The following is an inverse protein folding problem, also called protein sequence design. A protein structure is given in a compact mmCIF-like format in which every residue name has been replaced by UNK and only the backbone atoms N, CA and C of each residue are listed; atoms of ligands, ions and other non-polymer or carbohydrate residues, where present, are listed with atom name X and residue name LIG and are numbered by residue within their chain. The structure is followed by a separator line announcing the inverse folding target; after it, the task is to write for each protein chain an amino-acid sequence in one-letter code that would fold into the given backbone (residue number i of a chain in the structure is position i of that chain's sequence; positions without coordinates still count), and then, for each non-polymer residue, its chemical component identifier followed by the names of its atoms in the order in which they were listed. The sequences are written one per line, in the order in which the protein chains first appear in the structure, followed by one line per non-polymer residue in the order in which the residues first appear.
data_IF_887425236432
#
_entry.id   IF_887425236432
#
_cell.length_a   1.000
_cell.length_b   1.000
_cell.length_c   1.000
_cell.angle_alpha   90.00
_cell.angle_beta   90.00
_cell.angle_gamma   90.00
#
_symmetry.space_group_name_H-M   'P 1'
#
loop_
_entity.id
_entity.type
_entity.pdbx_description
1 polymer ?
#
# COMPACT_ATOMS: atom_id res chain seq x y z
N UNK A 1 12.19 -3.57 -5.18
CA UNK A 1 11.64 -3.14 -5.89
C UNK A 1 11.07 -2.63 -6.16
N UNK A 2 10.56 -1.62 -6.66
CA UNK A 2 10.50 -0.82 -6.73
C UNK A 2 9.10 -0.76 -7.37
N UNK A 3 8.35 -0.14 -6.83
CA UNK A 3 7.09 0.28 -7.54
C UNK A 3 6.92 1.93 -7.63
N UNK A 4 6.34 2.69 -8.04
CA UNK A 4 6.07 3.73 -8.12
C UNK A 4 4.93 4.24 -7.59
N UNK A 5 4.85 5.41 -7.14
CA UNK A 5 3.46 6.07 -6.26
C UNK A 5 2.37 5.78 -7.12
N UNK A 6 2.69 6.27 -8.27
CA UNK A 6 1.56 6.32 -9.59
C UNK A 6 0.46 4.72 -9.20
N UNK A 7 1.33 3.61 -9.05
CA UNK A 7 0.83 2.49 -9.19
C UNK A 7 0.21 2.07 -8.14
N UNK A 8 0.60 2.73 -6.97
CA UNK A 8 -0.33 2.50 -5.50
C UNK A 8 -1.12 3.48 -5.78
N UNK A 9 -1.11 4.64 -6.21
CA UNK A 9 -2.60 5.48 -6.13
C UNK A 9 -3.13 4.47 -7.33
N UNK A 10 -2.96 3.87 -8.08
CA UNK A 10 -4.01 2.99 -8.76
C UNK A 10 -4.39 1.77 -8.18
N UNK A 11 -3.59 1.00 -7.40
CA UNK A 11 -4.03 0.11 -6.59
C UNK A 11 -5.30 0.34 -5.46
N UNK A 12 -5.04 1.45 -5.57
CA UNK A 12 -5.82 2.13 -3.67
C UNK A 12 -7.08 2.39 -4.59
N UNK A 13 -7.20 2.72 -5.83
CA UNK A 13 -8.14 3.77 -6.71
C UNK A 13 -9.53 2.70 -5.94
N UNK A 14 -10.41 3.38 -5.07
CA UNK A 14 -12.17 2.80 -5.02
C UNK A 14 -11.96 2.25 -3.75
N UNK A 15 -10.67 2.40 -3.08
CA UNK A 15 -10.59 1.72 -1.61
C UNK A 15 -11.37 2.33 -1.02
N UNK A 16 -12.50 1.75 0.25
CA UNK A 16 -13.44 2.74 1.15
C UNK A 16 -11.99 2.66 2.43
N UNK A 17 -12.36 3.82 2.92
CA UNK A 17 -11.42 3.80 4.00
C UNK A 17 -12.51 4.38 5.22
N UNK A 18 -11.83 4.14 6.37
CA UNK A 18 -10.76 3.31 6.89
C UNK A 18 -10.67 2.15 6.39
N UNK A 19 -9.39 1.22 6.10
CA UNK A 19 -9.48 0.22 5.46
C UNK A 19 -8.06 -0.73 6.11
N UNK A 20 -7.98 -1.72 6.14
CA UNK A 20 -6.84 -2.29 7.25
C UNK A 20 -6.01 -3.04 5.60
N UNK A 21 -5.07 -3.02 6.21
CA UNK A 21 -3.62 -3.88 5.72
C UNK A 21 -4.21 -4.69 4.56
N UNK A 22 -4.82 -5.57 4.91
CA UNK A 22 -5.52 -6.67 4.55
C UNK A 22 -6.62 -6.55 3.43
N UNK A 23 -7.05 -5.52 3.76
CA UNK A 23 -8.06 -5.13 2.75
C UNK A 23 -7.25 -4.43 1.65
N UNK A 24 -6.62 -3.55 1.66
CA UNK A 24 -5.74 -3.05 0.86
C UNK A 24 -5.14 -4.13 -0.41
N UNK A 25 -4.17 -4.65 0.49
CA UNK A 25 -3.21 -5.84 -0.01
C UNK A 25 -4.66 -6.41 -1.20
N UNK A 26 -5.55 -6.88 -0.69
CA UNK A 26 -6.77 -7.55 -1.56
C UNK A 26 -7.28 -6.70 -2.66
N UNK A 27 -7.45 -5.33 -2.23
CA UNK A 27 -8.02 -4.76 -3.35
C UNK A 27 -6.89 -4.26 -4.25
N UNK A 28 -5.63 -4.05 -3.99
CA UNK A 28 -4.33 -3.79 -4.76
C UNK A 28 -4.30 -5.12 -5.66
N UNK A 29 -4.34 -6.26 -5.19
CA UNK A 29 -4.59 -7.23 -6.20
C UNK A 29 -5.38 -7.67 -6.98
N UNK A 30 -7.12 -7.35 -6.80
CA UNK A 30 -8.07 -6.70 -7.37
C UNK A 30 -7.32 -6.05 -9.18
N UNK A 31 -7.34 -5.05 -8.36
CA UNK A 31 -6.75 -4.42 -9.28
C UNK A 31 -5.34 -4.29 -10.08
N UNK A 32 -5.01 -5.45 -10.33
CA UNK A 32 -3.97 -5.84 -11.15
C UNK A 32 -2.58 -5.04 -10.88
N UNK A 33 -2.43 -5.29 -9.45
CA UNK A 33 -0.78 -4.61 -9.01
C UNK A 33 -0.41 -5.80 -9.32
N UNK A 34 1.40 -5.10 -9.25
CA UNK A 34 1.83 -6.24 -8.78
C UNK A 34 2.06 -6.52 -7.53
N UNK A 35 2.76 -7.90 -7.60
CA UNK A 35 3.12 -8.83 -6.70
C UNK A 35 3.45 -8.04 -5.42
N UNK A 36 4.86 -7.59 -5.62
CA UNK A 36 5.57 -6.92 -4.65
C UNK A 36 4.43 -5.72 -4.07
N UNK A 37 4.09 -5.10 -4.61
CA UNK A 37 3.32 -4.68 -4.16
C UNK A 37 2.08 -4.92 -3.33
N UNK A 38 1.40 -5.97 -3.55
CA UNK A 38 0.62 -6.40 -2.39
C UNK A 38 1.30 -7.04 -1.14
N UNK A 39 1.79 -7.48 -1.67
CA UNK A 39 3.37 -7.85 -0.40
C UNK A 39 3.44 -6.52 0.53
N UNK A 40 3.86 -5.84 0.14
CA UNK A 40 4.16 -4.81 0.70
C UNK A 40 2.96 -3.96 1.34
N UNK A 41 2.23 -4.31 0.96
CA UNK A 41 0.47 -3.85 1.84
C UNK A 41 0.10 -4.73 3.09
N UNK A 42 0.59 -6.31 2.27
CA UNK A 42 0.54 -7.41 3.71
C UNK A 42 1.23 -6.64 4.61
N UNK A 43 2.42 -6.69 4.55
CA UNK A 43 3.61 -6.57 5.55
C UNK A 43 3.56 -5.23 6.50
N UNK A 44 3.07 -4.07 5.73
CA UNK A 44 3.03 -2.89 6.67
C UNK A 44 2.75 -2.94 8.08
N UNK A 45 3.40 -2.54 8.81
CA UNK A 45 3.21 -2.66 10.48
C UNK A 45 2.17 -2.44 11.12
N UNK A 46 0.97 -1.10 10.32
CA UNK A 46 -0.05 -0.32 10.24
C UNK A 46 -1.28 -1.09 10.45
N UNK A 47 -2.43 -1.56 11.23
CA UNK A 47 -3.13 -2.62 10.79
C UNK A 47 -4.12 -1.87 9.70
N UNK A 48 -4.32 -0.38 9.96
CA UNK A 48 -5.79 0.50 9.61
C UNK A 48 -5.15 1.56 9.09
N UNK A 49 -5.82 1.74 8.20
CA UNK A 49 -5.51 3.36 7.53
C UNK A 49 -6.42 4.12 7.30
N UNK A 50 -6.49 5.38 7.33
CA UNK A 50 -7.52 6.36 7.19
C UNK A 50 -7.87 6.85 5.59
N UNK A 51 -6.81 6.97 5.05
CA UNK A 51 -6.85 7.36 3.54
C UNK A 51 -5.39 7.10 3.04
N UNK A 52 -5.45 7.24 1.69
CA UNK A 52 -4.25 7.01 1.15
C UNK A 52 -3.08 7.54 1.44
N UNK A 53 -3.22 8.33 1.88
CA UNK A 53 -1.80 9.39 2.40
C UNK A 53 -1.20 8.55 3.46
N UNK A 54 -2.02 7.74 4.38
CA UNK A 54 -1.53 7.42 5.49
C UNK A 54 -0.96 5.78 5.24
N UNK A 55 -1.15 5.06 4.19
CA UNK A 55 -0.54 4.15 3.02
C UNK A 55 0.22 4.56 2.78
N UNK A 56 0.43 5.46 2.08
CA UNK A 56 2.04 6.25 1.16
C UNK A 56 2.86 6.30 1.95
N UNK A 57 2.53 6.88 3.32
CA UNK A 57 3.48 7.10 4.25
C UNK A 57 4.08 5.88 4.96
N UNK A 58 3.56 4.92 4.96
CA UNK A 58 3.97 3.85 5.43
C UNK A 58 4.85 2.43 4.44
N UNK A 59 4.51 2.96 3.35
CA UNK A 59 5.43 2.67 2.26
C UNK A 59 6.31 3.11 2.05
N UNK A 60 6.79 4.87 2.06
CA UNK A 60 7.77 5.09 1.88
C UNK A 60 8.27 5.08 3.25
N UNK A 61 7.97 4.86 4.44
CA UNK A 61 8.76 4.42 5.42
C UNK A 61 9.67 3.01 5.66
N UNK A 62 8.72 2.15 4.79
CA UNK A 62 9.25 0.42 4.31
C UNK A 62 10.83 0.70 3.78
N UNK A 63 10.26 1.99 2.55
CA UNK A 63 11.27 1.85 1.14
C UNK A 63 12.78 2.05 1.59
N UNK A 64 12.06 3.27 2.52
CA UNK A 64 13.39 4.38 2.49
C UNK A 64 13.92 4.55 3.81
N UNK A 65 13.47 3.75 4.78
CA UNK A 65 14.23 3.00 6.22
C UNK A 65 15.24 2.99 6.22
N UNK A 66 16.05 2.21 5.32
CA UNK A 66 17.13 1.56 5.25
C UNK A 66 18.04 2.68 4.57
N UNK A 67 17.61 3.59 4.29
CA UNK A 67 18.47 4.44 3.53
C UNK A 67 18.79 5.04 4.10
N UNK A 68 18.55 5.23 5.10
CA UNK A 68 19.36 6.47 5.75
C UNK A 68 19.48 6.39 6.45
#
# INVERSE_FOLDING_TARGET
MAFQITEVQKALKGVDYPASKDQLADHAAGNGADRDLVDALRNMNKNSFDGPNAVMKELKGSLTGSND
#
